data_IF_811834433868
#
_entry.id   IF_811834433868
#
_cell.length_a   1.000
_cell.length_b   1.000
_cell.length_c   1.000
_cell.angle_alpha   90.00
_cell.angle_beta   90.00
_cell.angle_gamma   90.00
#
_symmetry.space_group_name_H-M   'P 1'
#
loop_
_entity.id
_entity.type
_entity.pdbx_description
1 polymer ?
#
# COMPACT_ATOMS: atom_id res chain seq x y z
N UNK A 1 3.13 -6.48 12.96
CA UNK A 1 2.64 -6.97 11.79
C UNK A 1 3.73 -7.47 10.86
N UNK A 2 4.10 -6.57 10.22
CA UNK A 2 4.87 -6.81 8.99
C UNK A 2 6.19 -7.69 9.33
N UNK A 3 6.59 -7.27 10.41
CA UNK A 3 7.42 -8.37 10.62
C UNK A 3 7.81 -9.78 11.19
N UNK A 4 6.33 -9.83 11.54
CA UNK A 4 5.73 -11.36 11.63
C UNK A 4 5.27 -11.89 10.50
N UNK A 5 5.15 -10.81 9.27
CA UNK A 5 4.82 -11.67 7.68
C UNK A 5 6.11 -12.55 6.96
N UNK A 6 7.46 -11.69 7.71
CA UNK A 6 8.58 -12.07 6.73
C UNK A 6 9.30 -13.23 7.17
N UNK A 7 8.65 -13.87 8.62
CA UNK A 7 8.86 -15.43 9.22
C UNK A 7 8.35 -16.67 8.50
N UNK A 8 7.10 -15.90 7.65
CA UNK A 8 6.55 -17.29 6.99
C UNK A 8 6.68 -17.48 5.60
N UNK A 9 7.75 -16.64 5.18
CA UNK A 9 8.01 -16.48 3.71
C UNK A 9 9.06 -17.84 3.59
N UNK A 10 9.43 -18.45 4.61
CA UNK A 10 11.21 -19.48 5.03
C UNK A 10 10.10 -21.01 4.99
N UNK A 11 8.85 -21.12 5.11
CA UNK A 11 8.41 -22.29 5.42
C UNK A 11 7.65 -23.42 4.13
N UNK A 12 8.80 -24.11 3.32
CA UNK A 12 7.66 -24.98 2.60
C UNK A 12 7.69 -24.86 1.62
N UNK A 13 7.50 -25.98 0.57
CA UNK A 13 6.82 -26.24 -0.89
C UNK A 13 5.31 -25.94 -0.80
N UNK A 14 4.70 -25.36 -0.05
CA UNK A 14 2.73 -25.44 0.32
C UNK A 14 2.06 -25.16 -1.14
N UNK A 15 1.41 -25.53 -1.74
CA UNK A 15 0.31 -25.03 -2.72
C UNK A 15 -0.50 -24.36 -2.13
N UNK A 16 -0.63 -23.00 -2.32
CA UNK A 16 -1.61 -22.08 -2.13
C UNK A 16 -2.59 -22.21 -3.20
N UNK A 17 -4.23 -22.24 -3.16
CA UNK A 17 -5.12 -22.08 -3.93
C UNK A 17 -5.79 -20.85 -3.43
N UNK A 18 -5.61 -19.72 -3.54
CA UNK A 18 -6.04 -18.44 -3.29
C UNK A 18 -6.98 -18.20 -4.25
N UNK A 19 -8.40 -17.60 -3.35
CA UNK A 19 -9.53 -16.98 -3.73
C UNK A 19 -9.51 -15.47 -3.13
N UNK A 20 -9.64 -14.73 -4.27
CA UNK A 20 -9.54 -13.13 -3.73
C UNK A 20 -10.58 -12.53 -4.50
N UNK A 21 -11.78 -11.73 -3.55
CA UNK A 21 -12.73 -10.94 -4.37
C UNK A 21 -12.22 -10.01 -5.30
N UNK A 22 -12.93 -9.35 -6.33
CA UNK A 22 -12.38 -8.33 -6.53
C UNK A 22 -12.60 -7.17 -6.24
N UNK A 23 -12.28 -6.01 -5.65
CA UNK A 23 -12.44 -5.00 -5.32
C UNK A 23 -11.99 -3.62 -6.16
N UNK A 24 -12.29 -2.66 -5.25
CA UNK A 24 -11.86 -1.36 -5.62
C UNK A 24 -12.18 -0.10 -4.35
N UNK A 25 -11.16 -0.22 -3.80
CA UNK A 25 -10.93 0.94 -2.63
C UNK A 25 -10.36 1.83 -2.52
N UNK A 26 -11.09 3.14 -2.35
CA UNK A 26 -10.58 4.43 -2.24
C UNK A 26 -10.88 5.25 -0.92
N UNK A 27 -9.46 5.59 -1.02
CA UNK A 27 -9.59 6.84 0.31
C UNK A 27 -9.24 8.32 0.05
N UNK A 28 -9.74 9.31 0.68
CA UNK A 28 -8.79 10.21 0.57
C UNK A 28 -9.28 11.39 1.80
N UNK A 29 -8.44 11.44 2.52
CA UNK A 29 -8.41 12.53 3.45
C UNK A 29 -7.65 13.50 3.83
N UNK A 30 -7.46 14.72 4.39
CA UNK A 30 -6.71 15.77 4.71
C UNK A 30 -5.74 15.02 6.24
N UNK A 31 -4.41 15.17 5.79
CA UNK A 31 -3.48 14.36 6.18
C UNK A 31 -2.56 15.83 6.91
N UNK A 32 -2.78 16.76 7.11
CA UNK A 32 -1.90 18.12 7.74
C UNK A 32 -2.05 17.54 9.31
N UNK A 33 -2.59 17.03 9.87
CA UNK A 33 -2.51 16.90 11.13
C UNK A 33 -1.39 15.57 11.64
N UNK A 34 -1.59 14.68 10.45
CA UNK A 34 -0.56 13.59 10.78
C UNK A 34 0.73 14.39 10.49
N UNK A 35 1.09 15.19 9.33
CA UNK A 35 2.32 15.73 8.76
C UNK A 35 2.82 16.34 9.79
N UNK A 36 2.04 17.30 10.95
CA UNK A 36 2.44 18.02 12.12
C UNK A 36 2.98 17.17 13.07
N UNK A 37 2.27 16.16 13.17
CA UNK A 37 2.52 15.05 14.39
C UNK A 37 4.21 14.23 13.46
N UNK A 38 4.48 14.07 12.58
CA UNK A 38 5.70 13.84 12.27
C UNK A 38 6.77 15.03 11.47
N UNK A 39 6.79 16.23 12.40
CA UNK A 39 6.77 17.39 12.61
C UNK A 39 7.24 18.74 11.34
N UNK A 40 6.86 18.04 10.84
CA UNK A 40 6.37 18.98 9.59
C UNK A 40 5.26 20.20 9.95
N UNK A 41 5.63 21.00 10.62
CA UNK A 41 5.21 22.37 11.02
C UNK A 41 5.00 23.58 10.53
N UNK A 42 6.22 24.17 9.46
CA UNK A 42 6.34 25.67 9.29
C UNK A 42 5.67 25.35 7.92
N UNK A 43 5.14 24.58 7.25
CA UNK A 43 5.18 24.62 5.71
C UNK A 43 3.41 25.23 5.60
N UNK A 44 2.76 25.35 7.05
CA UNK A 44 1.31 25.03 7.54
C UNK A 44 1.20 26.37 8.15
N UNK A 45 2.41 26.98 8.66
CA UNK A 45 2.16 28.17 9.20
C UNK A 45 2.62 29.53 8.38
N UNK A 46 1.44 30.38 8.33
CA UNK A 46 1.49 31.37 7.62
C UNK A 46 2.92 32.51 7.72
N UNK A 47 2.98 32.24 9.18
CA UNK A 47 3.95 33.57 9.47
C UNK A 47 5.75 32.64 9.16
N UNK A 48 6.11 31.02 9.16
CA UNK A 48 7.09 30.63 8.72
C UNK A 48 7.32 29.71 7.88
N UNK A 49 6.31 29.53 6.78
CA UNK A 49 5.96 28.92 5.47
C UNK A 49 6.97 29.85 4.42
N UNK A 50 8.23 29.02 3.83
CA UNK A 50 8.95 29.75 3.12
C UNK A 50 9.45 28.78 1.48
N UNK A 51 8.43 29.28 1.00
CA UNK A 51 8.24 28.63 -0.52
C UNK A 51 9.02 29.48 -1.60
N UNK A 52 10.15 30.05 -1.23
CA UNK A 52 10.55 31.17 -1.76
C UNK A 52 11.02 30.35 -3.29
N UNK A 53 11.78 28.93 -3.31
CA UNK A 53 12.44 28.11 -4.32
C UNK A 53 11.02 28.04 -5.33
N UNK A 54 10.15 28.03 -5.28
CA UNK A 54 8.87 27.92 -5.72
C UNK A 54 8.07 28.95 -6.71
N UNK A 55 8.36 29.71 -5.57
CA UNK A 55 7.47 31.07 -6.37
C UNK A 55 8.56 32.62 -6.67
N UNK A 56 8.10 33.59 -7.21
CA UNK A 56 9.09 34.52 -7.24
C UNK A 56 8.02 35.28 -6.51
N UNK A 57 6.82 35.08 -6.05
CA UNK A 57 6.58 36.05 -5.18
C UNK A 57 6.37 35.62 -4.25
N UNK A 58 7.24 35.21 -3.23
CA UNK A 58 7.10 34.37 -2.03
C UNK A 58 5.95 35.08 -1.01
N UNK A 59 5.49 36.49 -0.99
CA UNK A 59 5.01 37.41 0.06
C UNK A 59 3.17 36.24 0.02
N UNK A 60 3.32 35.55 1.48
CA UNK A 60 2.46 34.67 2.38
C UNK A 60 1.55 33.40 1.58
N UNK A 61 2.69 32.65 0.41
CA UNK A 61 2.51 31.57 0.62
C UNK A 61 2.74 30.57 1.79
N UNK A 62 1.76 29.74 1.77
CA UNK A 62 1.47 28.69 2.88
C UNK A 62 0.46 27.42 2.72
N UNK A 63 0.66 26.31 2.56
CA UNK A 63 -0.17 25.20 2.53
C UNK A 63 -1.35 24.87 4.07
N UNK A 64 -2.73 25.50 3.41
CA UNK A 64 -3.78 25.42 4.36
C UNK A 64 -4.60 23.79 4.30
N UNK A 65 -4.37 23.31 3.01
CA UNK A 65 -5.12 22.12 2.89
C UNK A 65 -3.72 20.75 2.41
N UNK A 66 -4.15 19.80 2.66
CA UNK A 66 -2.90 18.75 1.68
C UNK A 66 -4.01 17.27 1.85
N UNK A 67 -4.29 16.87 0.87
CA UNK A 67 -5.32 15.88 0.50
C UNK A 67 -4.59 14.69 -0.27
N UNK A 68 -4.56 13.35 0.78
CA UNK A 68 -3.99 12.42 0.13
C UNK A 68 -4.82 11.02 -0.51
N UNK A 69 -5.45 11.15 -1.66
CA UNK A 69 -6.04 10.34 -2.41
C UNK A 69 -5.76 9.43 -2.67
N UNK A 70 -6.11 7.80 -2.30
CA UNK A 70 -5.91 6.41 -2.96
C UNK A 70 -6.63 5.71 -3.60
N UNK A 71 -6.45 5.09 -4.64
CA UNK A 71 -7.21 4.04 -4.69
C UNK A 71 -6.57 2.76 -5.57
N UNK A 72 -7.24 1.64 -4.99
CA UNK A 72 -6.19 -0.02 -5.06
C UNK A 72 -7.30 -0.47 -6.00
N UNK A 73 -7.34 -0.99 -6.80
CA UNK A 73 -8.16 -1.99 -7.66
C UNK A 73 -7.90 -3.48 -8.08
N UNK A 74 -8.40 -4.39 -7.59
CA UNK A 74 -8.15 -5.56 -8.04
C UNK A 74 -9.22 -6.58 -8.69
N UNK A 75 -8.63 -7.10 -10.11
CA UNK A 75 -9.69 -7.89 -10.84
C UNK A 75 -8.59 -8.63 -11.18
N UNK A 76 -9.38 -9.67 -12.67
CA UNK A 76 -8.79 -10.89 -12.81
C UNK A 76 -7.19 -10.67 -13.71
N UNK A 77 -7.31 -9.14 -14.16
CA UNK A 77 -5.95 -8.95 -15.26
C UNK A 77 -4.76 -8.69 -13.58
N UNK A 78 -5.07 -8.40 -12.54
CA UNK A 78 -3.97 -7.98 -11.72
C UNK A 78 -4.61 -6.33 -10.47
N UNK A 79 -3.14 -6.39 -10.00
CA UNK A 79 -3.64 -4.95 -9.14
C UNK A 79 -3.34 -3.80 -9.97
N UNK A 80 -3.99 -3.13 -10.44
CA UNK A 80 -3.73 -1.71 -10.69
C UNK A 80 -2.97 -0.58 -9.90
N UNK A 81 -2.66 -1.24 -9.34
CA UNK A 81 -1.29 0.16 -8.44
C UNK A 81 -0.26 -0.51 -8.86
N UNK A 82 0.35 -1.48 -9.42
CA UNK A 82 1.60 -1.52 -9.75
C UNK A 82 1.66 -2.83 -10.80
N UNK A 83 1.51 -3.03 -12.11
CA UNK A 83 1.95 -4.07 -12.65
C UNK A 83 3.47 -4.84 -12.05
N UNK A 84 2.73 -5.79 -11.96
CA UNK A 84 3.72 -6.77 -11.36
C UNK A 84 4.06 -8.20 -11.76
N UNK A 85 4.94 -8.43 -13.19
CA UNK A 85 5.13 -9.70 -13.84
C UNK A 85 5.71 -10.75 -12.62
N UNK A 86 5.32 -11.66 -12.56
CA UNK A 86 5.56 -13.03 -11.91
C UNK A 86 6.03 -14.08 -12.78
N UNK A 87 7.44 -13.96 -13.19
CA UNK A 87 7.93 -14.71 -13.75
C UNK A 87 7.91 -16.22 -13.34
N UNK A 88 6.91 -17.26 -13.39
CA UNK A 88 7.02 -19.16 -12.89
C UNK A 88 8.15 -19.35 -13.69
N UNK A 89 9.06 -19.53 -13.38
CA UNK A 89 10.16 -20.35 -13.14
C UNK A 89 9.85 -21.80 -13.01
N UNK A 90 9.67 -22.41 -14.38
CA UNK A 90 9.21 -24.10 -14.08
C UNK A 90 10.62 -24.83 -13.70
N UNK A 91 10.91 -24.64 -12.91
CA UNK A 91 12.02 -26.39 -12.40
C UNK A 91 11.47 -27.30 -12.19
N UNK A 92 11.88 -28.36 -11.98
CA UNK A 92 11.48 -29.55 -11.55
C UNK A 92 11.26 -29.41 -9.87
N UNK A 93 9.96 -29.25 -9.72
CA UNK A 93 9.42 -29.50 -8.48
C UNK A 93 9.35 -30.67 -8.10
N UNK A 94 10.15 -30.34 -6.51
CA UNK A 94 9.65 -31.39 -5.64
C UNK A 94 7.62 -31.26 -5.29
N UNK A 95 7.63 -32.82 -5.18
CA UNK A 95 6.27 -32.60 -5.01
C UNK A 95 5.50 -31.92 -3.74
N UNK A 96 4.74 -31.36 -3.55
CA UNK A 96 4.12 -30.15 -2.78
C UNK A 96 4.06 -30.92 -1.43
N UNK A 97 4.60 -30.97 -0.13
CA UNK A 97 4.23 -31.33 1.02
C UNK A 97 2.65 -30.74 1.32
N UNK A 98 2.06 -29.70 1.37
CA UNK A 98 0.54 -29.22 1.61
C UNK A 98 -0.31 -28.89 0.67
N UNK A 99 -1.46 -29.02 0.72
CA UNK A 99 -2.22 -27.94 -0.41
C UNK A 99 -3.22 -27.13 1.05
N UNK A 100 -2.83 -25.82 0.80
CA UNK A 100 -4.19 -25.26 1.73
C UNK A 100 -5.13 -24.08 0.42
N UNK A 101 -6.39 -24.29 1.07
CA UNK A 101 -7.15 -23.09 0.72
C UNK A 101 -7.20 -21.91 0.98
N UNK A 102 -7.09 -20.76 0.66
CA UNK A 102 -6.98 -19.32 1.55
C UNK A 102 -8.05 -18.44 0.38
N UNK A 103 -9.15 -18.26 1.66
CA UNK A 103 -10.56 -17.81 0.99
C UNK A 103 -10.55 -16.74 1.26
N UNK A 104 -10.71 -15.52 0.70
CA UNK A 104 -10.80 -14.32 1.09
C UNK A 104 -12.70 -13.85 0.88
N UNK A 105 -12.86 -14.64 1.59
CA UNK A 105 -14.59 -14.52 1.97
C UNK A 105 -15.15 -13.36 2.83
N UNK A 106 -14.55 -12.82 4.00
CA UNK A 106 -14.73 -12.01 4.92
C UNK A 106 -13.72 -10.54 4.94
N UNK A 107 -14.19 -9.67 5.83
CA UNK A 107 -13.29 -8.23 5.73
C UNK A 107 -11.73 -8.65 6.05
N UNK A 108 -10.61 -8.33 5.12
CA UNK A 108 -9.17 -9.12 5.67
C UNK A 108 -8.74 -7.29 5.03
N UNK A 109 -7.18 -7.60 5.22
CA UNK A 109 -6.83 -6.08 5.53
C UNK A 109 -5.25 -6.46 4.02
N UNK A 110 -4.95 -5.43 3.35
CA UNK A 110 -3.93 -6.01 2.81
C UNK A 110 -2.84 -5.00 2.29
N UNK A 111 -1.49 -5.54 2.15
CA UNK A 111 -0.86 -4.76 1.99
C UNK A 111 0.22 -4.93 0.85
N UNK A 112 0.18 -3.93 -0.35
CA UNK A 112 1.72 -3.53 -1.14
C UNK A 112 2.54 -3.40 -1.19
N UNK A 113 3.69 -4.11 -1.04
CA UNK A 113 5.00 -4.06 -0.70
C UNK A 113 5.80 -3.93 -1.91
N UNK A 114 7.12 -3.11 -1.74
CA UNK A 114 8.51 -3.26 -2.86
C UNK A 114 8.77 -4.61 -2.89
N UNK A 115 9.82 -4.43 -3.78
CA UNK A 115 10.66 -5.78 -3.59
C UNK A 115 11.80 -5.85 -2.51
N UNK A 116 12.17 -5.00 -1.93
CA UNK A 116 13.04 -4.03 -0.81
C UNK A 116 11.79 -4.67 0.74
N UNK A 117 10.77 -4.55 0.48
CA UNK A 117 9.96 -5.21 1.73
C UNK A 117 9.03 -3.62 2.51
N UNK A 118 9.25 -2.54 1.76
CA UNK A 118 8.43 -1.76 2.13
C UNK A 118 7.08 -1.20 1.19
N UNK A 119 6.15 -0.76 2.72
CA UNK A 119 4.92 -0.77 2.31
C UNK A 119 4.70 0.14 1.61
N UNK A 120 4.04 0.26 0.64
CA UNK A 120 3.54 1.45 -0.70
C UNK A 120 2.45 1.57 -0.75
N UNK A 121 1.35 0.44 -0.60
CA UNK A 121 -0.14 0.52 0.20
C UNK A 121 -0.62 -0.03 1.10
N UNK A 122 -1.31 0.21 1.70
CA UNK A 122 -2.37 -0.53 3.01
C UNK A 122 -3.60 -0.44 2.56
N UNK A 123 -4.29 -1.33 2.68
CA UNK A 123 -6.25 -1.08 2.45
C UNK A 123 -6.51 -1.96 3.53
N UNK A 124 -7.79 -1.89 3.61
CA UNK A 124 -9.09 -2.90 4.18
C UNK A 124 -10.53 -2.94 3.24
N UNK A 125 -10.60 -4.04 2.96
CA UNK A 125 -11.85 -4.78 2.19
C UNK A 125 -12.98 -5.17 3.53
N UNK A 126 -13.69 -4.16 3.49
CA UNK A 126 -15.01 -4.54 4.50
C UNK A 126 -15.72 -5.45 3.90
N UNK A 127 -15.93 -4.94 3.18
CA UNK A 127 -17.29 -6.13 2.06
C UNK A 127 -16.88 -6.55 0.55
N UNK A 128 -15.78 -8.02 1.23
CA UNK A 128 -15.59 -8.97 -0.19
C UNK A 128 -16.32 -9.39 -1.23
#
# INVERSE_FOLDING_TARGET
FIERCSEYEQKKNLIVNLSVPKFDVSSKEDIIDDLKELGITDAFDRQKADFSPVSDDPAEIWMDKVEHGVRVMADEEGVKAAAYTAELLCGSAMPPDEKMNFVLDRPFMFVIRSAEGIPLFVGIVERP
#
